data_IF_488817609901
#
_entry.id   IF_488817609901
#
_cell.length_a   1.000
_cell.length_b   1.000
_cell.length_c   1.000
_cell.angle_alpha   90.00
_cell.angle_beta   90.00
_cell.angle_gamma   90.00
#
_symmetry.space_group_name_H-M   'P 1'
#
loop_
_entity.id
_entity.type
_entity.pdbx_description
1 polymer ?
#
# COMPACT_ATOMS: atom_id res chain seq x y z
N UNK A 1 75.42 15.14 -33.27
CA UNK A 1 74.83 14.06 -32.75
C UNK A 1 73.68 14.78 -31.78
N UNK A 2 72.36 14.23 -32.31
CA UNK A 2 70.80 14.61 -31.54
C UNK A 2 70.00 13.62 -30.85
N UNK A 3 70.37 14.72 -29.57
CA UNK A 3 69.41 13.45 -28.26
C UNK A 3 68.58 13.89 -28.09
N UNK A 4 67.34 13.18 -29.07
CA UNK A 4 66.00 13.34 -28.23
C UNK A 4 65.54 13.29 -26.88
N UNK A 5 64.96 14.19 -26.13
CA UNK A 5 64.28 13.97 -24.95
C UNK A 5 62.89 13.34 -25.36
N UNK A 6 62.27 12.09 -24.87
CA UNK A 6 61.01 11.90 -25.26
C UNK A 6 60.40 12.24 -23.31
N UNK A 7 59.67 13.57 -23.51
CA UNK A 7 58.66 13.59 -22.01
C UNK A 7 57.51 12.75 -22.26
N UNK A 8 57.56 11.37 -21.31
CA UNK A 8 56.58 10.67 -21.15
C UNK A 8 55.42 11.46 -20.06
N UNK A 9 54.37 11.66 -20.47
CA UNK A 9 53.35 12.31 -19.84
C UNK A 9 52.33 11.50 -19.26
N UNK A 10 52.94 10.91 -17.89
CA UNK A 10 52.26 10.00 -17.12
C UNK A 10 50.71 11.20 -16.73
N UNK A 11 49.56 10.57 -17.45
CA UNK A 11 48.10 11.46 -17.33
C UNK A 11 47.54 10.70 -16.01
N UNK A 12 47.89 11.24 -14.54
CA UNK A 12 46.99 10.69 -13.62
C UNK A 12 45.35 11.01 -13.75
N UNK A 13 44.86 9.69 -14.00
CA UNK A 13 43.31 9.70 -13.83
C UNK A 13 43.25 9.76 -12.51
N UNK A 14 42.81 10.34 -11.92
CA UNK A 14 42.07 10.68 -10.48
C UNK A 14 41.14 9.95 -11.01
N UNK A 15 40.21 8.88 -10.55
CA UNK A 15 38.95 8.07 -10.48
C UNK A 15 38.29 8.97 -9.17
N UNK A 16 37.54 9.95 -9.24
CA UNK A 16 36.85 10.50 -8.05
C UNK A 16 35.80 9.58 -8.19
N UNK A 17 35.62 8.30 -7.68
CA UNK A 17 34.42 7.22 -7.14
C UNK A 17 33.74 8.29 -6.07
N UNK A 18 32.67 9.25 -6.65
CA UNK A 18 31.61 10.17 -6.08
C UNK A 18 31.14 8.48 -5.34
N UNK A 19 31.05 8.54 -4.09
CA UNK A 19 30.25 7.85 -3.77
C UNK A 19 28.82 8.25 -3.22
N UNK A 20 28.15 7.19 -4.32
CA UNK A 20 26.80 7.32 -4.08
C UNK A 20 26.43 7.07 -2.85
N UNK A 21 26.00 7.44 -2.02
CA UNK A 21 25.28 7.53 -0.85
C UNK A 21 24.61 6.11 -0.82
N UNK A 22 24.41 4.75 -0.23
CA UNK A 22 23.61 4.03 -0.58
C UNK A 22 22.36 4.14 -0.04
N UNK A 23 21.68 4.13 -1.20
CA UNK A 23 20.42 4.35 -1.02
C UNK A 23 19.65 3.16 -1.42
N UNK A 24 18.48 3.55 -0.51
CA UNK A 24 16.78 2.49 -0.92
C UNK A 24 16.75 2.29 -2.21
N UNK A 25 16.96 1.03 -2.71
CA UNK A 25 16.77 0.84 -4.02
C UNK A 25 14.67 0.58 -4.30
N UNK A 26 13.73 1.46 -5.19
CA UNK A 26 12.75 1.01 -5.54
C UNK A 26 12.53 0.88 -6.80
N UNK A 27 12.18 -0.48 -7.02
CA UNK A 27 12.07 -0.90 -8.57
C UNK A 27 10.68 -1.52 -9.05
N UNK A 28 10.23 -1.04 -10.19
CA UNK A 28 9.26 -1.23 -10.57
C UNK A 28 8.72 -3.09 -11.16
N UNK A 29 7.71 -3.52 -11.43
CA UNK A 29 8.06 -5.15 -11.91
C UNK A 29 6.60 -5.63 -11.81
N UNK A 30 6.18 -6.13 -12.85
CA UNK A 30 5.17 -6.71 -13.19
C UNK A 30 5.50 -8.16 -12.85
N UNK A 31 3.83 -9.02 -12.24
CA UNK A 31 3.51 -10.59 -12.43
C UNK A 31 2.46 -11.02 -13.49
N UNK A 32 2.93 -12.09 -13.87
CA UNK A 32 2.01 -12.07 -15.47
C UNK A 32 0.82 -13.22 -14.21
N UNK A 33 -0.64 -12.80 -14.67
CA UNK A 33 -1.43 -13.87 -14.49
C UNK A 33 -2.11 -14.34 -15.39
N UNK A 34 -2.63 -15.26 -15.32
CA UNK A 34 -4.20 -15.73 -16.61
C UNK A 34 -4.57 -14.36 -17.18
N UNK A 35 -5.19 -13.55 -16.98
CA UNK A 35 -5.88 -12.40 -17.46
C UNK A 35 -5.04 -10.99 -16.88
N UNK A 36 -4.08 -10.78 -17.25
CA UNK A 36 -3.26 -9.73 -17.49
C UNK A 36 -2.02 -9.75 -16.36
N UNK A 37 -1.69 -8.47 -16.42
CA UNK A 37 -0.35 -8.41 -15.49
C UNK A 37 -0.76 -7.32 -14.41
N UNK A 38 -0.20 -7.86 -12.77
CA UNK A 38 -0.18 -7.42 -11.85
C UNK A 38 1.09 -6.24 -11.84
N UNK A 39 1.15 -4.95 -11.47
CA UNK A 39 2.20 -4.54 -10.88
C UNK A 39 2.34 -4.26 -9.32
N UNK A 40 3.75 -4.23 -9.24
CA UNK A 40 4.54 -4.35 -7.94
C UNK A 40 5.44 -2.96 -7.88
N UNK A 41 5.24 -2.28 -6.64
CA UNK A 41 6.69 -1.55 -6.22
C UNK A 41 7.22 -2.01 -5.18
N UNK A 42 8.62 -2.48 -5.54
CA UNK A 42 9.50 -3.01 -4.49
C UNK A 42 10.40 -1.98 -3.82
N UNK A 43 10.86 -1.87 -2.86
CA UNK A 43 12.01 -1.14 -2.09
C UNK A 43 12.60 -2.02 -1.39
N UNK A 44 14.01 -1.85 -1.89
CA UNK A 44 15.13 -3.36 -0.84
C UNK A 44 16.08 -2.42 0.01
N UNK A 45 16.59 -2.85 0.86
CA UNK A 45 17.30 -2.29 1.71
C UNK A 45 18.96 -2.34 0.88
N UNK A 46 19.88 -1.32 1.56
CA UNK A 46 20.71 -1.14 1.11
C UNK A 46 21.82 -2.47 1.36
N UNK A 47 21.52 -3.07 2.29
CA UNK A 47 22.31 -4.06 2.98
C UNK A 47 21.14 -5.38 3.33
N UNK A 48 20.80 -6.48 2.58
CA UNK A 48 20.34 -7.25 3.24
C UNK A 48 19.90 -7.69 4.33
N UNK A 49 19.34 -7.89 5.04
CA UNK A 49 18.95 -8.30 6.42
C UNK A 49 17.94 -10.03 6.45
N UNK A 50 17.89 -10.13 7.20
CA UNK A 50 16.89 -11.78 7.67
C UNK A 50 15.84 -11.62 7.91
N UNK A 51 15.22 -9.95 7.92
CA UNK A 51 14.24 -9.17 8.58
C UNK A 51 13.00 -10.10 7.54
N UNK A 52 11.60 -10.06 8.12
CA UNK A 52 10.79 -10.37 7.16
C UNK A 52 10.09 -9.81 6.35
N UNK A 53 10.44 -9.49 4.96
CA UNK A 53 9.57 -8.80 4.40
C UNK A 53 8.12 -8.31 4.88
N UNK A 54 8.02 -6.64 4.28
CA UNK A 54 6.36 -6.05 4.65
C UNK A 54 5.93 -6.00 3.07
N UNK A 55 4.55 -6.10 3.48
CA UNK A 55 3.93 -5.86 2.14
C UNK A 55 2.24 -5.17 2.45
N UNK A 56 2.66 -4.07 1.75
CA UNK A 56 1.56 -2.57 2.39
C UNK A 56 0.38 -2.77 0.98
N UNK A 57 -0.85 -2.72 1.65
CA UNK A 57 -1.54 -2.81 1.16
C UNK A 57 -2.66 -1.73 0.89
N UNK A 58 -2.38 -0.50 -0.36
CA UNK A 58 -2.88 0.81 -0.34
C UNK A 58 -4.72 0.76 0.01
N UNK A 59 -5.32 2.41 0.49
CA UNK A 59 -6.54 2.48 0.19
C UNK A 59 -6.70 2.47 -1.20
N UNK A 60 -7.89 2.45 -1.20
CA UNK A 60 -8.74 2.67 -2.24
C UNK A 60 -9.09 3.75 -2.37
N UNK A 61 -8.91 5.16 -3.68
CA UNK A 61 -8.43 4.24 -5.08
C UNK A 61 -7.12 4.15 -5.49
N UNK A 62 -6.02 4.46 -4.39
CA UNK A 62 -4.78 4.83 -4.47
C UNK A 62 -4.03 3.31 -4.95
N UNK A 63 -2.81 3.23 -5.93
CA UNK A 63 -1.87 2.41 -5.82
C UNK A 63 -0.88 2.44 -5.12
N UNK A 64 -0.07 1.51 -5.08
CA UNK A 64 1.35 1.23 -4.19
C UNK A 64 1.91 2.23 -4.30
N UNK A 65 1.80 3.52 -5.19
CA UNK A 65 2.22 4.62 -5.15
C UNK A 65 2.00 5.52 -3.73
N UNK A 66 1.12 5.20 -3.48
CA UNK A 66 0.49 6.00 -1.72
C UNK A 66 1.34 5.89 -0.98
N UNK A 67 2.14 4.93 -0.97
CA UNK A 67 3.56 4.81 -0.10
C UNK A 67 4.97 4.97 -0.27
N UNK A 68 5.08 6.29 -1.28
CA UNK A 68 6.03 6.12 -1.60
C UNK A 68 7.41 6.65 -0.62
N UNK A 69 6.99 7.23 0.28
CA UNK A 69 7.91 7.83 1.26
C UNK A 69 7.63 6.77 2.66
N UNK A 70 6.72 6.02 2.89
CA UNK A 70 7.45 4.99 3.94
C UNK A 70 7.69 4.04 3.11
N UNK A 71 7.73 3.14 2.39
CA UNK A 71 8.77 2.49 1.67
C UNK A 71 10.04 2.09 1.90
N UNK A 72 9.92 4.05 1.39
CA UNK A 72 11.74 4.29 1.63
C UNK A 72 12.07 4.20 3.53
N UNK A 73 11.44 4.24 4.38
CA UNK A 73 11.84 4.38 5.57
C UNK A 73 11.52 3.02 6.03
N UNK A 74 10.27 2.06 6.03
CA UNK A 74 10.48 0.59 6.02
C UNK A 74 11.48 -0.12 5.39
N UNK A 75 12.57 0.52 4.23
CA UNK A 75 13.23 -0.39 3.42
C UNK A 75 14.52 -0.07 3.90
N UNK A 76 14.97 0.63 5.00
CA UNK A 76 16.34 0.78 5.65
C UNK A 76 16.57 -0.55 5.78
N UNK A 77 15.94 -1.85 6.63
CA UNK A 77 16.38 -2.95 7.04
C UNK A 77 15.90 -3.72 6.28
N UNK A 78 14.58 -3.66 5.33
CA UNK A 78 13.85 -5.02 4.64
C UNK A 78 13.45 -4.77 3.35
N UNK A 79 12.87 -5.89 2.48
CA UNK A 79 12.59 -5.47 1.34
C UNK A 79 11.13 -5.62 1.81
N UNK A 80 10.41 -4.33 1.01
CA UNK A 80 9.06 -3.40 1.13
C UNK A 80 8.37 -3.52 -0.32
N UNK A 81 7.14 -4.37 -0.22
CA UNK A 81 6.32 -4.46 -1.42
C UNK A 81 5.26 -3.59 -1.50
N UNK A 82 4.77 -2.59 -2.34
CA UNK A 82 3.60 -2.35 -2.44
C UNK A 82 2.93 -2.87 -3.76
N UNK A 83 1.93 -3.58 -3.89
CA UNK A 83 0.78 -3.97 -5.36
C UNK A 83 -0.03 -3.13 -5.86
N UNK A 84 -0.20 -2.68 -6.88
CA UNK A 84 -1.21 -2.52 -7.17
C UNK A 84 -2.43 -3.18 -7.10
N UNK A 85 -4.03 -3.09 -6.77
CA UNK A 85 -4.69 -3.82 -7.08
C UNK A 85 -5.52 -4.10 -8.59
N UNK A 86 -6.00 -4.89 -8.64
CA UNK A 86 -6.61 -5.25 -10.13
C UNK A 86 -7.16 -3.87 -10.85
N UNK A 87 -7.17 -3.30 -11.58
CA UNK A 87 -7.92 -1.88 -12.35
C UNK A 87 -7.17 -1.03 -11.45
N UNK A 88 -6.38 -0.85 -10.73
CA UNK A 88 -5.66 0.02 -10.04
C UNK A 88 -4.29 0.43 -9.90
N UNK A 89 -3.86 1.83 -10.48
CA UNK A 89 -2.65 2.49 -10.62
C UNK A 89 -2.25 1.58 -11.91
N UNK A 90 -0.98 0.50 -12.40
CA UNK A 90 -0.57 -0.01 -13.58
C UNK A 90 -1.10 -1.45 -13.45
N UNK A 91 -1.97 -1.96 -12.78
CA UNK A 91 -2.18 -3.44 -13.08
C UNK A 91 -3.49 -3.56 -13.94
N UNK A 92 -3.69 -4.27 -14.31
CA UNK A 92 -4.72 -4.57 -15.65
C UNK A 92 -5.78 -5.75 -14.39
N UNK A 93 -6.73 -5.26 -15.55
CA UNK A 93 -8.25 -6.13 -14.65
C UNK A 93 -9.05 -7.12 -15.33
N UNK A 94 -9.41 -7.88 -14.30
CA UNK A 94 -10.32 -9.59 -14.78
C UNK A 94 -11.95 -8.33 -15.01
N UNK A 95 -12.24 -9.49 -16.33
CA UNK A 95 -13.58 -8.96 -16.40
C UNK A 95 -14.33 -9.26 -15.11
N UNK A 96 -14.40 -10.05 -14.50
CA UNK A 96 -15.04 -10.14 -13.22
C UNK A 96 -15.11 -9.11 -12.10
N UNK A 97 -16.28 -9.23 -11.51
CA UNK A 97 -16.79 -8.24 -10.30
C UNK A 97 -15.74 -9.09 -9.45
N UNK A 98 -15.05 -8.71 -8.31
CA UNK A 98 -14.54 -9.08 -7.54
C UNK A 98 -14.57 -8.70 -5.99
N UNK A 99 -14.90 -9.62 -5.07
CA UNK A 99 -15.34 -8.97 -4.15
C UNK A 99 -13.61 -9.27 -2.99
N UNK A 100 -13.49 -8.70 -1.93
CA UNK A 100 -12.02 -9.02 -0.64
C UNK A 100 -11.89 -9.85 -0.68
N UNK A 101 -12.32 -11.51 -0.88
CA UNK A 101 -11.75 -12.84 -1.21
C UNK A 101 -10.89 -12.78 -1.88
N UNK A 102 -11.44 -12.39 -3.10
CA UNK A 102 -11.12 -12.55 -4.58
C UNK A 102 -9.97 -11.62 -4.52
N UNK A 103 -10.08 -10.57 -4.28
CA UNK A 103 -8.33 -9.62 -3.98
C UNK A 103 -7.54 -10.22 -3.04
N UNK A 104 -7.65 -10.73 -1.59
CA UNK A 104 -6.81 -11.39 -0.92
C UNK A 104 -6.17 -12.59 -2.10
N UNK A 105 -6.75 -13.50 -2.68
CA UNK A 105 -6.78 -14.89 -3.57
C UNK A 105 -5.46 -14.10 -4.29
N UNK A 106 -6.06 -13.05 -5.17
CA UNK A 106 -5.19 -12.39 -6.46
C UNK A 106 -3.76 -12.39 -5.65
N UNK A 107 -3.79 -11.54 -4.67
CA UNK A 107 -2.70 -10.46 -3.75
C UNK A 107 -1.69 -11.95 -3.53
N UNK A 108 -2.16 -12.93 -2.98
CA UNK A 108 -1.54 -14.01 -2.73
C UNK A 108 -0.73 -14.67 -3.76
N UNK A 109 -1.57 -15.15 -4.81
CA UNK A 109 -0.97 -15.34 -5.94
C UNK A 109 0.07 -14.58 -6.51
N UNK A 110 0.04 -13.34 -6.73
CA UNK A 110 0.66 -12.41 -7.04
C UNK A 110 2.29 -12.22 -5.98
N UNK A 111 2.21 -11.91 -5.02
CA UNK A 111 3.35 -12.54 -3.92
C UNK A 111 4.13 -14.03 -3.99
N UNK A 112 3.12 -15.03 -4.75
CA UNK A 112 3.55 -16.36 -4.61
C UNK A 112 4.29 -16.57 -5.76
N UNK A 113 3.92 -15.84 -7.00
CA UNK A 113 4.84 -15.67 -8.21
C UNK A 113 5.82 -14.84 -7.98
N UNK A 114 5.82 -14.24 -7.37
CA UNK A 114 6.89 -12.93 -7.39
C UNK A 114 8.26 -13.73 -6.58
N UNK A 115 8.02 -14.69 -5.76
CA UNK A 115 8.97 -15.69 -5.03
C UNK A 115 8.79 -15.35 -3.42
N UNK A 116 7.94 -14.91 -3.11
CA UNK A 116 7.39 -14.68 -1.11
C UNK A 116 6.80 -15.78 -0.92
N UNK A 117 6.61 -16.10 0.20
CA UNK A 117 6.15 -17.90 0.32
C UNK A 117 6.43 -18.30 1.38
N UNK A 118 6.41 -19.59 1.85
CA UNK A 118 6.48 -20.95 2.46
C UNK A 118 7.73 -21.18 1.81
N UNK A 119 7.36 -21.68 0.37
CA UNK A 119 7.92 -21.99 -0.61
C UNK A 119 9.16 -21.37 -0.93
N UNK A 120 9.42 -20.05 -0.97
CA UNK A 120 10.00 -18.84 -1.66
C UNK A 120 10.88 -18.24 -0.02
N UNK A 121 11.41 -17.29 -0.02
CA UNK A 121 11.54 -16.29 0.67
C UNK A 121 11.42 -15.88 1.70
N UNK A 122 9.95 -16.97 2.41
CA UNK A 122 9.76 -16.65 3.64
C UNK A 122 8.46 -16.27 3.78
N UNK A 123 7.53 -16.33 4.55
CA UNK A 123 6.11 -15.32 4.71
C UNK A 123 5.96 -14.26 5.18
N UNK A 124 5.39 -13.37 4.92
CA UNK A 124 5.72 -11.90 4.75
C UNK A 124 5.02 -11.12 5.83
N UNK A 125 4.73 -10.07 6.17
CA UNK A 125 3.93 -9.42 7.14
C UNK A 125 3.20 -8.37 6.58
N UNK A 126 2.04 -8.30 6.94
CA UNK A 126 0.91 -7.26 5.64
C UNK A 126 0.69 -6.45 6.79
N UNK A 127 0.61 -5.31 6.28
CA UNK A 127 0.31 -3.60 6.24
C UNK A 127 -0.55 -3.34 5.71
N UNK A 128 -2.15 -2.90 6.11
CA UNK A 128 -2.98 -2.62 5.17
C UNK A 128 -4.03 -1.14 5.97
N UNK A 129 -3.94 -0.30 4.95
CA UNK A 129 -4.76 0.94 5.12
C UNK A 129 -5.62 1.66 4.00
N UNK A 130 -6.53 1.46 5.53
CA UNK A 130 -8.54 1.97 5.21
C UNK A 130 -8.70 0.27 4.26
N UNK A 131 -8.97 0.66 2.99
CA UNK A 131 -9.47 -0.83 1.91
C UNK A 131 -8.34 -2.06 2.25
N UNK A 132 -7.16 -2.08 1.94
CA UNK A 132 -6.05 -2.33 2.42
C UNK A 132 -6.42 -3.54 3.79
N UNK A 133 -7.33 -2.97 4.43
CA UNK A 133 -6.63 -3.45 6.00
C UNK A 133 -7.74 -4.84 6.00
N UNK A 134 -8.98 -4.42 5.30
CA UNK A 134 -9.76 -6.03 4.95
C UNK A 134 -9.09 -6.86 3.74
N UNK A 135 -8.22 -6.67 2.79
CA UNK A 135 -7.46 -7.11 2.00
C UNK A 135 -6.23 -8.30 2.77
N UNK A 136 -5.35 -7.62 4.11
CA UNK A 136 -4.84 -8.18 4.48
C UNK A 136 -5.27 -9.26 5.66
N UNK A 137 -6.89 -8.30 6.24
CA UNK A 137 -6.83 -9.72 6.96
C UNK A 137 -7.67 -10.74 6.38
N UNK A 138 -8.27 -10.56 5.01
CA UNK A 138 -8.80 -12.15 4.64
C UNK A 138 -7.46 -12.76 3.56
N UNK A 139 -6.56 -12.18 3.47
CA UNK A 139 -5.18 -12.87 3.19
C UNK A 139 -4.40 -13.38 4.04
N UNK A 140 -4.51 -13.19 5.19
CA UNK A 140 -4.40 -13.64 6.55
C UNK A 140 -5.38 -14.46 6.83
N UNK A 141 -6.64 -14.98 6.58
CA UNK A 141 -7.46 -15.92 6.90
C UNK A 141 -7.28 -16.82 5.63
N UNK A 142 -7.25 -16.44 4.64
CA UNK A 142 -7.11 -17.70 3.82
C UNK A 142 -5.95 -18.05 3.19
N UNK A 143 -4.42 -17.42 3.50
CA UNK A 143 -3.14 -18.18 3.10
C UNK A 143 -2.26 -18.03 4.73
N UNK A 144 -2.64 -18.69 5.61
CA UNK A 144 -2.21 -18.40 6.92
C UNK A 144 -0.82 -18.71 6.89
N UNK A 145 -0.22 -19.36 6.03
CA UNK A 145 1.21 -19.65 5.87
C UNK A 145 2.07 -18.63 5.24
N UNK A 146 1.46 -18.21 4.47
CA UNK A 146 2.00 -16.62 3.70
C UNK A 146 1.92 -15.45 4.58
N UNK A 147 1.42 -15.43 5.66
CA UNK A 147 1.62 -14.21 6.65
C UNK A 147 1.60 -14.60 7.87
N UNK A 148 2.80 -13.81 8.22
CA UNK A 148 3.38 -13.85 9.78
C UNK A 148 2.42 -13.17 11.21
N UNK A 149 2.46 -11.71 10.54
CA UNK A 149 2.41 -10.74 11.30
C UNK A 149 0.87 -9.62 10.10
N UNK A 150 0.19 -8.81 11.14
CA UNK A 150 -0.33 -8.00 10.51
C UNK A 150 -0.42 -6.61 11.45
N UNK A 151 0.04 -5.45 10.54
CA UNK A 151 -0.54 -4.29 10.60
C UNK A 151 -1.73 -3.41 10.27
N UNK A 152 -3.20 -3.31 11.04
CA UNK A 152 -3.76 -2.64 9.99
C UNK A 152 -4.14 -1.14 10.68
N UNK A 153 -4.47 -0.30 9.71
CA UNK A 153 -4.28 1.00 10.20
C UNK A 153 -5.60 1.49 9.30
N UNK A 154 -6.27 2.22 11.04
CA UNK A 154 -7.78 3.14 9.84
C UNK A 154 -8.64 2.40 9.21
N UNK A 155 -8.95 1.33 10.13
CA UNK A 155 -10.16 0.37 9.63
C UNK A 155 -11.25 0.76 9.15
N UNK A 156 -12.22 0.73 7.89
CA UNK A 156 -13.45 1.38 7.31
C UNK A 156 -14.66 0.43 8.27
N UNK A 157 -14.59 0.07 8.97
CA UNK A 157 -15.58 -0.77 9.65
C UNK A 157 -17.04 -0.47 10.02
N UNK A 158 -17.95 -0.33 9.44
CA UNK A 158 -18.89 0.11 9.41
C UNK A 158 -20.41 -1.08 9.60
N UNK A 159 -21.27 -0.50 10.35
CA UNK A 159 -22.53 -1.93 10.45
C UNK A 159 -24.02 -1.19 9.90
N UNK A 160 -24.89 -1.87 9.96
CA UNK A 160 -26.45 -2.27 9.58
C UNK A 160 -26.15 -1.02 8.82
N UNK A 161 -26.94 0.32 9.19
CA UNK A 161 -27.55 1.02 8.33
C UNK A 161 -26.30 2.84 7.18
N UNK A 162 -25.50 2.61 8.59
CA UNK A 162 -24.01 3.48 8.03
C UNK A 162 -23.85 2.53 7.18
N UNK A 163 -23.15 1.51 7.05
CA UNK A 163 -22.58 0.50 6.29
C UNK A 163 -23.65 0.56 4.45
N UNK A 164 -24.54 0.35 5.08
CA UNK A 164 -25.49 0.45 3.13
C UNK A 164 -25.89 1.67 2.84
N UNK A 165 -26.02 2.74 3.55
CA UNK A 165 -25.16 4.12 2.86
C UNK A 165 -24.12 4.23 2.40
N UNK A 166 -22.89 4.19 3.00
CA UNK A 166 -22.01 4.06 2.04
C UNK A 166 -21.80 3.19 0.65
N UNK A 167 -22.70 1.83 0.89
CA UNK A 167 -22.47 1.30 -0.28
C UNK A 167 -23.23 2.21 -1.33
N UNK A 168 -24.16 2.67 -0.75
CA UNK A 168 -25.09 3.52 -2.02
C UNK A 168 -24.81 4.42 -2.34
N UNK A 169 -23.85 5.40 -1.36
CA UNK A 169 -22.78 6.85 -1.70
C UNK A 169 -21.67 6.55 -2.60
N UNK A 170 -21.02 4.76 -2.30
CA UNK A 170 -19.27 4.66 -2.89
C UNK A 170 -19.24 3.39 -3.84
N UNK A 171 -19.82 2.51 -3.50
CA UNK A 171 -19.71 1.31 -3.59
C UNK A 171 -20.69 1.01 -5.39
N UNK A 172 -21.87 1.70 -5.67
CA UNK A 172 -22.62 1.21 -6.95
C UNK A 172 -21.64 1.93 -8.33
N UNK A 173 -21.14 1.20 -9.12
CA UNK A 173 -20.73 1.97 -10.31
C UNK A 173 -21.09 2.75 -11.07
N UNK A 174 -20.21 3.60 -11.34
CA UNK A 174 -20.75 4.66 -11.96
C UNK A 174 -20.14 4.81 -13.13
N UNK A 175 -21.09 5.83 -14.76
CA UNK A 175 -20.98 5.88 -15.88
C UNK A 175 -19.34 6.84 -15.73
N UNK A 176 -18.95 7.13 -17.11
CA UNK A 176 -17.34 7.50 -16.69
C UNK A 176 -18.04 9.32 -16.63
N UNK A 177 -17.77 9.94 -16.18
CA UNK A 177 -18.01 11.66 -16.02
C UNK A 177 -18.02 12.50 -17.85
N UNK A 178 -18.92 12.62 -18.05
CA UNK A 178 -18.75 13.91 -19.04
C UNK A 178 -18.97 15.37 -19.03
N UNK A 179 -18.92 15.26 -17.85
CA UNK A 179 -18.82 17.02 -17.30
C UNK A 179 -17.26 16.85 -16.01
N UNK A 180 -16.63 18.10 -16.16
CA UNK A 180 -15.58 18.32 -15.20
C UNK A 180 -15.79 18.22 -13.65
N UNK A 181 -16.98 18.75 -13.15
CA UNK A 181 -17.81 19.04 -12.41
C UNK A 181 -17.92 17.66 -11.48
N UNK A 182 -18.13 16.69 -12.34
CA UNK A 182 -17.97 15.22 -11.69
C UNK A 182 -16.58 15.12 -11.07
N UNK A 183 -15.87 15.61 -11.38
CA UNK A 183 -14.38 15.17 -10.63
C UNK A 183 -13.90 16.25 -9.53
N UNK A 184 -14.88 17.33 -9.58
CA UNK A 184 -14.55 18.46 -8.82
C UNK A 184 -14.28 17.95 -7.08
N UNK A 185 -15.51 17.41 -6.53
CA UNK A 185 -15.15 16.76 -5.33
C UNK A 185 -13.81 15.39 -5.03
N UNK A 186 -13.24 15.25 -6.06
CA UNK A 186 -12.53 14.24 -5.77
C UNK A 186 -10.82 15.38 -6.05
N UNK A 187 -10.92 16.76 -6.29
CA UNK A 187 -10.14 17.46 -5.98
C UNK A 187 -9.97 18.41 -5.05
N UNK A 188 -11.17 18.55 -4.98
CA UNK A 188 -11.24 19.39 -3.62
C UNK A 188 -10.63 18.56 -1.81
N UNK A 189 -11.24 17.04 -2.40
CA UNK A 189 -10.39 16.61 -1.20
C UNK A 189 -9.40 16.08 -1.49
N UNK A 190 -8.98 15.90 -2.78
CA UNK A 190 -6.79 15.50 -2.49
C UNK A 190 -6.44 16.39 -2.54
N UNK A 191 -6.34 17.83 -3.44
CA UNK A 191 -5.93 18.83 -3.62
C UNK A 191 -6.17 20.23 -2.36
N UNK A 192 -6.96 20.33 -2.29
CA UNK A 192 -7.77 21.62 -1.52
C UNK A 192 -7.65 22.00 -0.50
N UNK A 193 -7.98 20.25 0.06
CA UNK A 193 -8.26 20.08 1.66
C UNK A 193 -7.40 18.58 2.12
N UNK A 194 -5.84 18.79 1.17
CA UNK A 194 -5.06 17.64 1.61
C UNK A 194 -4.56 17.92 3.02
N UNK A 195 -4.33 17.13 4.04
CA UNK A 195 -3.49 17.15 5.42
C UNK A 195 -2.81 18.28 4.98
N UNK A 196 -2.35 18.77 6.28
CA UNK A 196 -1.28 19.82 6.15
C UNK A 196 0.12 19.11 6.34
N UNK A 197 1.38 19.80 5.92
CA UNK A 197 2.17 18.85 5.94
C UNK A 197 2.71 17.53 4.17
N UNK A 198 1.58 18.04 3.83
CA UNK A 198 1.55 16.99 2.42
C UNK A 198 1.48 18.53 1.56
N UNK A 199 2.37 17.59 0.52
CA UNK A 199 2.89 18.32 -0.48
C UNK A 199 2.46 18.66 -1.84
N UNK A 200 2.14 20.31 -2.27
CA UNK A 200 1.10 19.99 -3.66
C UNK A 200 1.13 18.94 -4.70
N UNK A 201 2.34 19.19 -5.06
CA UNK A 201 2.50 17.79 -5.84
C UNK A 201 1.91 16.43 -5.56
N UNK A 202 2.20 15.79 -4.60
CA UNK A 202 1.74 14.80 -3.58
C UNK A 202 -0.18 14.75 -3.69
N UNK A 203 -0.39 16.09 -3.29
CA UNK A 203 -2.10 16.30 -3.52
C UNK A 203 -2.52 15.67 -5.37
N UNK A 204 -1.82 16.50 -5.71
CA UNK A 204 -1.89 16.35 -7.53
C UNK A 204 -1.93 14.98 -7.79
N UNK A 205 -0.74 14.16 -7.27
CA UNK A 205 -0.95 12.87 -7.46
C UNK A 205 -2.20 11.73 -7.13
N UNK A 206 -2.49 12.44 -6.09
CA UNK A 206 -3.56 11.45 -5.63
C UNK A 206 -4.83 11.87 -6.34
N UNK A 207 -5.27 12.99 -6.65
CA UNK A 207 -6.36 13.50 -7.68
C UNK A 207 -5.86 12.50 -8.69
N UNK A 208 -4.93 12.56 -10.00
CA UNK A 208 -4.80 11.51 -10.72
C UNK A 208 -4.90 10.19 -10.93
N UNK A 209 -4.57 9.94 -9.66
CA UNK A 209 -4.75 8.34 -9.07
C UNK A 209 -6.12 8.23 -8.83
N UNK A 210 -6.80 8.91 -8.55
CA UNK A 210 -8.38 8.51 -8.45
C UNK A 210 -9.33 9.07 -9.26
N UNK A 211 -8.82 9.90 -9.99
CA UNK A 211 -9.56 10.33 -11.62
C UNK A 211 -9.71 8.97 -12.31
N UNK A 212 -8.06 8.56 -12.27
CA UNK A 212 -7.62 7.21 -13.53
C UNK A 212 -8.69 6.00 -12.61
N UNK A 213 -8.86 5.87 -11.64
CA UNK A 213 -9.20 4.73 -10.80
C UNK A 213 -10.69 4.64 -11.17
N UNK A 214 -11.43 5.77 -12.11
CA UNK A 214 -12.97 6.22 -11.65
C UNK A 214 -14.21 4.81 -11.67
N UNK A 215 -13.76 4.18 -12.30
CA UNK A 215 -14.78 2.78 -12.62
C UNK A 215 -14.44 1.32 -11.79
N UNK A 216 -12.69 1.56 -11.39
CA UNK A 216 -12.50 0.45 -10.20
C UNK A 216 -12.78 0.89 -8.62
N UNK A 217 -12.58 2.31 -8.67
CA UNK A 217 -12.93 2.78 -7.26
C UNK A 217 -14.25 2.24 -6.59
N UNK A 218 -15.45 2.21 -7.60
CA UNK A 218 -16.55 2.50 -7.00
C UNK A 218 -16.96 0.67 -6.76
N UNK A 219 -16.08 0.09 -7.88
CA UNK A 219 -16.27 -1.71 -7.43
C UNK A 219 -15.68 -2.25 -5.86
N UNK A 220 -14.39 -1.48 -5.80
CA UNK A 220 -13.45 -2.23 -5.03
C UNK A 220 -14.50 -1.54 -3.33
N UNK A 221 -15.01 -0.10 -3.34
CA UNK A 221 -15.80 0.20 -2.19
C UNK A 221 -17.10 -0.48 -1.82
N UNK A 222 -17.75 -1.14 -3.06
CA UNK A 222 -18.10 -2.40 -3.19
C UNK A 222 -18.46 -3.28 -2.15
N UNK A 223 -16.70 -4.06 -2.77
CA UNK A 223 -16.82 -5.17 -2.32
C UNK A 223 -16.24 -4.62 -0.55
N UNK A 224 -15.55 -3.50 -0.64
CA UNK A 224 -15.73 -3.60 1.28
C UNK A 224 -16.66 -3.64 2.05
N UNK A 225 -17.73 -2.65 1.61
CA UNK A 225 -18.84 -2.36 2.06
C UNK A 225 -20.00 -3.44 2.53
N UNK A 226 -19.50 -4.74 1.49
CA UNK A 226 -20.14 -6.01 1.51
C UNK A 226 -19.34 -6.80 2.26
N UNK A 227 -18.12 -6.51 2.69
CA UNK A 227 -17.36 -7.09 3.30
C UNK A 227 -17.90 -8.06 4.78
N UNK A 228 -17.95 -9.16 4.85
CA UNK A 228 -18.37 -10.01 6.36
C UNK A 228 -17.55 -9.40 7.19
N UNK A 229 -16.90 -8.48 7.86
CA UNK A 229 -15.92 -7.90 8.89
C UNK A 229 -16.50 -8.32 9.94
N UNK A 230 -17.44 -8.44 10.58
CA UNK A 230 -18.33 -8.75 11.51
C UNK A 230 -17.84 -10.17 12.31
N UNK A 231 -17.91 -10.83 11.16
CA UNK A 231 -17.88 -12.48 10.80
C UNK A 231 -16.52 -13.00 10.69
N UNK A 232 -15.70 -11.97 10.09
CA UNK A 232 -14.48 -12.26 9.47
C UNK A 232 -12.91 -12.10 10.85
N UNK A 233 -12.93 -10.82 10.94
CA UNK A 233 -12.24 -10.37 12.43
C UNK A 233 -11.97 -11.29 13.32
N UNK A 234 -12.62 -12.06 14.10
CA UNK A 234 -12.79 -13.09 15.15
C UNK A 234 -12.07 -14.36 14.77
N UNK A 235 -12.01 -14.30 13.52
CA UNK A 235 -10.83 -15.85 13.01
C UNK A 235 -9.69 -15.37 13.23
N UNK A 236 -9.12 -14.22 13.26
CA UNK A 236 -7.35 -14.24 12.59
C UNK A 236 -6.94 -14.77 14.12
N UNK A 237 -6.03 -15.32 14.18
CA UNK A 237 -5.25 -15.64 14.81
C UNK A 237 -3.91 -15.16 14.99
N UNK A 238 -3.14 -14.47 13.96
CA UNK A 238 -2.40 -14.13 13.73
C UNK A 238 -1.69 -12.62 14.88
N UNK A 239 -0.84 -12.59 15.42
CA UNK A 239 -0.32 -11.42 16.01
C UNK A 239 -0.90 -10.29 15.31
N UNK A 240 -1.52 -9.53 15.63
CA UNK A 240 -2.05 -7.99 14.69
C UNK A 240 -1.99 -6.51 15.79
N UNK A 241 -1.40 -6.29 15.31
CA UNK A 241 -1.21 -4.74 15.06
C UNK A 241 -2.20 -3.51 14.65
N UNK A 242 -2.92 -2.92 15.52
CA UNK A 242 -3.98 -1.98 15.31
C UNK A 242 -3.31 -0.52 15.38
N UNK A 243 -3.04 0.22 14.62
CA UNK A 243 -2.48 1.77 14.51
C UNK A 243 -3.91 2.39 14.22
N UNK A 244 -4.77 3.48 15.22
CA UNK A 244 -5.63 4.04 15.16
C UNK A 244 -5.35 6.04 15.19
N UNK A 245 -5.27 6.35 13.67
CA UNK A 245 -5.11 7.40 13.42
C UNK A 245 -6.24 8.12 14.01
N UNK A 246 -6.74 9.73 14.92
CA UNK A 246 -7.46 10.06 15.50
C UNK A 246 -8.83 11.05 13.95
N UNK A 247 -8.80 10.26 12.68
CA UNK A 247 -8.84 10.65 11.90
C UNK A 247 -10.85 10.41 12.12
N UNK A 248 -11.41 10.26 10.59
CA UNK A 248 -13.15 10.30 10.76
C UNK A 248 -12.95 8.07 10.64
N UNK A 249 -12.18 7.42 10.81
CA UNK A 249 -12.43 5.88 11.15
C UNK A 249 -11.67 5.57 12.81
N UNK A 250 -11.84 6.44 13.24
CA UNK A 250 -11.09 6.05 15.16
C UNK A 250 -11.90 5.21 15.75
N UNK A 251 -13.41 5.82 15.56
CA UNK A 251 -14.06 4.64 16.03
C UNK A 251 -14.32 3.54 15.13
N UNK A 252 -14.60 3.32 14.27
CA UNK A 252 -14.78 2.40 13.35
C UNK A 252 -13.61 1.43 13.42
N UNK A 253 -12.11 1.92 13.95
CA UNK A 253 -11.25 1.30 14.07
C UNK A 253 -10.61 0.22 15.01
N UNK A 254 -11.54 1.18 16.48
CA UNK A 254 -11.24 0.88 17.63
C UNK A 254 -12.25 -0.44 17.61
N UNK A 255 -13.78 -0.33 17.29
CA UNK A 255 -14.99 -1.51 17.28
C UNK A 255 -14.45 -3.02 16.57
N UNK A 256 -13.51 -2.51 15.07
CA UNK A 256 -12.57 -3.55 14.33
C UNK A 256 -11.66 -4.22 15.57
N UNK A 257 -11.07 -3.25 16.09
CA UNK A 257 -9.77 -4.31 17.03
C UNK A 257 -10.40 -4.87 18.38
N UNK A 258 -11.53 -4.55 18.34
CA UNK A 258 -12.26 -5.29 19.74
C UNK A 258 -12.57 -6.63 19.50
N UNK A 259 -12.74 -6.78 18.18
CA UNK A 259 -13.26 -7.97 17.26
C UNK A 259 -12.10 -9.50 17.69
N UNK A 260 -10.93 -9.17 17.28
CA UNK A 260 -9.72 -9.55 17.50
C UNK A 260 -8.68 -10.10 18.70
N UNK A 261 -8.95 -11.39 19.05
CA UNK A 261 -8.62 -11.79 20.39
C UNK A 261 -6.92 -11.42 20.71
N UNK A 262 -6.36 -11.61 19.77
CA UNK A 262 -4.55 -11.14 19.95
C UNK A 262 -4.18 -9.74 19.40
N UNK A 263 -5.11 -8.67 19.08
CA UNK A 263 -4.96 -7.23 18.23
C UNK A 263 -4.16 -6.12 19.60
N UNK A 264 -3.09 -5.95 19.62
CA UNK A 264 -2.96 -4.56 20.26
C UNK A 264 -3.16 -3.63 19.41
N UNK A 265 -3.77 -2.34 20.53
CA UNK A 265 -4.38 -1.27 19.61
C UNK A 265 -3.35 -0.34 20.31
N UNK A 266 -2.93 1.10 19.32
CA UNK A 266 -2.09 1.79 19.49
C UNK A 266 -2.95 3.09 19.02
N UNK A 267 -3.22 4.37 19.73
CA UNK A 267 -3.48 5.30 19.54
C UNK A 267 -2.55 6.41 19.16
N UNK A 268 -3.02 6.62 18.05
CA UNK A 268 -1.94 7.69 17.28
C UNK A 268 -2.95 9.16 17.29
N UNK A 269 -3.17 9.80 18.65
CA UNK A 269 -3.72 11.41 18.25
C UNK A 269 -3.43 12.39 17.69
N UNK A 270 -1.73 12.59 16.73
CA UNK A 270 -1.43 13.77 16.77
C UNK A 270 -1.56 13.52 15.35
N UNK A 271 -1.93 12.03 14.75
CA UNK A 271 -2.22 11.90 13.43
C UNK A 271 -3.73 11.78 12.96
N UNK A 272 -3.99 12.19 11.55
CA UNK A 272 -4.98 12.11 11.10
C UNK A 272 -5.37 11.71 9.62
N UNK A 273 -4.92 12.51 8.73
CA UNK A 273 -4.70 12.04 7.21
C UNK A 273 -3.17 12.13 7.19
N UNK A 274 -3.27 12.08 5.78
CA UNK A 274 -1.93 12.03 4.81
C UNK A 274 -0.46 11.52 5.74
N UNK A 275 -1.04 10.50 6.86
CA UNK A 275 0.16 9.72 7.61
C UNK A 275 1.30 9.69 7.22
N UNK A 276 1.11 9.34 6.08
CA UNK A 276 2.53 8.01 5.27
C UNK A 276 3.44 9.43 4.19
N UNK A 277 2.88 10.49 4.21
CA UNK A 277 3.51 11.63 3.58
C UNK A 277 4.19 12.61 4.84
N UNK A 278 3.66 13.08 6.04
CA UNK A 278 3.83 13.66 7.43
C UNK A 278 4.49 13.02 8.41
N UNK A 279 4.63 12.13 8.59
CA UNK A 279 5.06 10.86 9.67
C UNK A 279 5.56 9.65 9.00
N UNK A 280 6.33 9.64 8.67
CA UNK A 280 6.11 7.82 7.65
C UNK A 280 7.33 7.73 8.56
N UNK A 281 8.64 7.92 9.11
CA UNK A 281 9.52 7.45 10.49
C UNK A 281 8.74 6.82 11.54
N UNK A 282 7.50 7.80 12.18
CA UNK A 282 6.92 7.35 13.29
C UNK A 282 6.10 6.37 13.12
N UNK A 283 5.43 5.61 11.51
CA UNK A 283 4.86 4.60 11.25
C UNK A 283 6.01 3.88 11.04
N UNK A 284 6.81 3.63 10.62
CA UNK A 284 7.44 2.53 10.53
C UNK A 284 8.46 2.29 12.00
N UNK A 285 8.60 3.13 12.31
CA UNK A 285 8.81 3.11 14.08
C UNK A 285 7.89 2.12 15.13
N UNK A 286 6.57 2.25 14.75
CA UNK A 286 5.97 1.16 15.32
C UNK A 286 5.05 0.04 15.02
N UNK A 287 5.69 -0.51 13.39
CA UNK A 287 5.55 -1.55 12.56
C UNK A 287 6.20 -2.83 12.85
#
# INVERSE_FOLDING_TARGET
MLRLFTASLLSLFLVVSAGFADEVSVKRSYVDLEWGQMHLRTAYPVTLSDASPVVCFAPNPYSGNYYSLLLKELARDRVVIAPDYPGLGQSDRPEAELDIADHADIMAEVLLKAGWGPKGRGPIDACGYHTGTFIATELALRHPALVRRLVLIGIPFYRGAERAERYEKLGKVRPLPEALAALEQDWIFAVEQRAEGVALERGFENFIESAAAWRNKSRIYGAVFQYPAEQRAPLLIHPTLVLNPHGSLKGPTEDFASLIANAELIELPDLKYGIFDIAPDGIAGQS
#
